data_IF_988820128705
#
_entry.id   IF_988820128705
#
_cell.length_a   1.000
_cell.length_b   1.000
_cell.length_c   1.000
_cell.angle_alpha   90.00
_cell.angle_beta   90.00
_cell.angle_gamma   90.00
#
_symmetry.space_group_name_H-M   'P 1'
#
loop_
_entity.id
_entity.type
_entity.pdbx_description
1 polymer ?
#
# COMPACT_ATOMS: atom_id res chain seq x y z
N UNK A 1 29.80 -2.52 -11.90
CA UNK A 1 28.53 -1.58 -12.05
C UNK A 1 28.85 -0.31 -11.07
N UNK A 2 29.51 0.60 -11.85
CA UNK A 2 29.43 2.38 -11.00
C UNK A 2 28.25 2.32 -10.52
N UNK A 3 27.28 2.07 -9.59
CA UNK A 3 26.20 3.06 -8.98
C UNK A 3 26.84 4.18 -8.34
N UNK A 4 25.65 4.88 -8.47
CA UNK A 4 25.45 6.63 -8.61
C UNK A 4 25.42 5.98 -7.06
N UNK A 5 24.37 5.32 -6.35
CA UNK A 5 24.67 5.07 -4.72
C UNK A 5 25.51 4.42 -3.96
N UNK A 6 27.09 4.01 -4.39
CA UNK A 6 27.35 3.63 -3.76
C UNK A 6 27.72 4.07 -2.59
N UNK A 7 27.61 4.72 -1.92
CA UNK A 7 27.83 5.79 -0.47
C UNK A 7 26.77 5.10 0.58
N UNK A 8 25.52 4.80 -0.17
CA UNK A 8 24.32 4.04 0.71
C UNK A 8 25.31 2.20 1.32
N UNK A 9 26.04 1.67 0.42
CA UNK A 9 26.54 0.23 0.67
C UNK A 9 26.57 0.21 2.19
N UNK A 10 27.55 0.21 2.91
CA UNK A 10 28.02 0.48 4.02
C UNK A 10 26.74 0.41 5.54
N UNK A 11 26.26 1.70 5.45
CA UNK A 11 25.27 2.14 6.63
C UNK A 11 23.72 1.41 6.44
N UNK A 12 23.56 1.51 4.96
CA UNK A 12 22.14 1.98 4.07
C UNK A 12 21.75 0.58 3.04
N UNK A 13 22.86 -0.97 3.83
CA UNK A 13 22.62 -1.74 2.56
C UNK A 13 20.78 -1.94 1.68
N UNK A 14 19.80 -2.10 2.49
CA UNK A 14 18.98 -1.86 2.14
C UNK A 14 18.33 -0.77 1.05
N UNK A 15 18.49 0.60 1.00
CA UNK A 15 18.17 1.59 -0.03
C UNK A 15 19.13 1.60 -0.72
N UNK A 16 20.52 0.95 -0.68
CA UNK A 16 21.71 0.68 -1.46
C UNK A 16 21.32 -0.30 -2.38
N UNK A 17 20.77 -1.76 -2.18
CA UNK A 17 20.05 -2.83 -2.88
C UNK A 17 19.00 -2.04 -3.85
N UNK A 18 17.72 -0.99 -3.38
CA UNK A 18 16.82 -1.03 -3.80
C UNK A 18 17.19 0.09 -5.17
N UNK A 19 17.85 0.97 -4.76
CA UNK A 19 18.56 2.26 -5.85
C UNK A 19 19.43 1.59 -7.26
N UNK A 20 19.97 0.86 -6.75
CA UNK A 20 20.60 -0.01 -7.59
C UNK A 20 19.92 -0.60 -8.65
N UNK A 21 18.90 -1.50 -8.07
CA UNK A 21 17.98 -2.16 -8.71
C UNK A 21 17.18 -1.58 -9.79
N UNK A 22 16.89 -0.05 -9.56
CA UNK A 22 16.20 0.82 -9.65
C UNK A 22 17.03 1.47 -11.11
N UNK A 23 18.38 1.34 -10.77
CA UNK A 23 19.14 2.17 -11.90
C UNK A 23 19.12 0.87 -13.29
N UNK A 24 19.67 -0.38 -12.47
CA UNK A 24 19.97 -1.35 -13.49
C UNK A 24 18.56 -1.68 -14.02
N UNK A 25 17.10 -1.70 -13.95
CA UNK A 25 15.76 -1.42 -14.62
C UNK A 25 15.40 -0.13 -15.83
N UNK A 26 16.42 0.83 -15.84
CA UNK A 26 15.81 2.01 -16.59
C UNK A 26 15.51 1.82 -17.48
N UNK A 27 16.81 0.35 -18.56
CA UNK A 27 16.37 0.96 -19.66
C UNK A 27 15.95 0.05 -20.23
N UNK A 28 15.90 -1.17 -19.44
CA UNK A 28 15.19 -2.61 -19.56
C UNK A 28 13.44 -2.55 -19.06
N UNK A 29 13.21 -2.13 -18.21
CA UNK A 29 11.54 -1.65 -17.61
C UNK A 29 11.42 -0.42 -16.84
N UNK A 30 11.32 0.66 -17.04
CA UNK A 30 11.21 1.77 -16.55
C UNK A 30 10.29 1.60 -15.63
N UNK A 31 8.99 0.84 -15.76
CA UNK A 31 7.90 1.11 -15.18
C UNK A 31 8.26 0.34 -13.87
N UNK A 32 8.74 -0.77 -13.56
CA UNK A 32 9.46 -1.70 -12.41
C UNK A 32 10.41 -0.44 -11.83
N UNK A 33 11.72 0.18 -12.63
CA UNK A 33 12.30 1.05 -12.23
C UNK A 33 11.90 2.24 -11.21
N UNK A 34 10.91 2.68 -11.96
CA UNK A 34 9.90 4.07 -10.74
C UNK A 34 9.08 3.26 -9.60
N UNK A 35 8.89 1.63 -9.96
CA UNK A 35 8.14 0.86 -8.38
C UNK A 35 9.53 1.43 -7.56
N UNK A 36 10.57 0.55 -7.46
CA UNK A 36 11.37 0.30 -6.95
C UNK A 36 11.67 1.76 -6.67
N UNK A 37 11.73 3.05 -7.18
CA UNK A 37 12.10 4.59 -7.09
C UNK A 37 11.00 4.74 -5.65
N UNK A 38 10.04 4.36 -5.80
CA UNK A 38 9.10 4.94 -4.75
C UNK A 38 9.18 4.18 -3.72
N UNK A 39 9.44 2.82 -3.74
CA UNK A 39 9.72 2.13 -2.47
C UNK A 39 11.38 2.50 -1.60
N UNK A 40 11.89 2.68 -2.86
CA UNK A 40 13.68 3.90 -1.91
C UNK A 40 13.14 4.60 -1.25
N UNK A 41 12.06 5.72 -2.05
CA UNK A 41 11.62 7.16 -1.09
C UNK A 41 11.11 6.46 0.45
N UNK A 42 9.80 5.52 0.43
CA UNK A 42 9.57 5.37 0.94
C UNK A 42 10.31 4.42 2.53
N UNK A 43 11.02 3.49 2.05
CA UNK A 43 12.29 2.97 3.12
C UNK A 43 12.72 4.33 3.64
N UNK A 44 13.48 5.43 2.85
CA UNK A 44 14.30 5.98 3.20
C UNK A 44 13.25 7.22 4.30
N UNK A 45 12.38 7.75 3.83
CA UNK A 45 11.19 8.49 4.73
C UNK A 45 11.14 7.72 6.32
N UNK A 46 10.92 6.52 6.25
CA UNK A 46 11.12 5.63 7.28
C UNK A 46 12.16 5.78 8.25
N UNK A 47 13.19 5.41 7.56
CA UNK A 47 14.61 5.97 8.75
C UNK A 47 14.42 6.93 8.59
N UNK A 48 14.05 7.81 8.24
CA UNK A 48 14.20 10.06 8.86
C UNK A 48 13.07 9.94 9.86
N UNK A 49 12.05 9.17 10.10
CA UNK A 49 10.95 8.97 10.69
C UNK A 49 11.79 8.36 12.47
N UNK A 50 12.57 7.15 12.03
CA UNK A 50 13.26 6.43 13.53
C UNK A 50 14.64 7.37 14.03
N UNK A 51 15.16 7.91 12.94
CA UNK A 51 16.32 8.77 13.37
C UNK A 51 15.54 9.52 14.50
N UNK A 52 14.72 10.61 13.78
CA UNK A 52 14.03 11.49 14.46
C UNK A 52 13.08 11.15 15.68
N UNK A 53 13.43 9.85 16.08
CA UNK A 53 12.47 9.03 17.28
C UNK A 53 11.22 9.79 17.50
N UNK A 54 10.42 9.48 16.34
CA UNK A 54 8.75 10.40 16.28
C UNK A 54 7.85 8.85 16.76
N UNK A 55 7.93 7.90 17.33
CA UNK A 55 7.46 6.89 18.00
C UNK A 55 6.89 6.27 16.79
N UNK A 56 5.77 5.33 16.84
CA UNK A 56 5.34 4.00 15.98
C UNK A 56 4.45 5.43 15.06
N UNK A 57 4.40 4.92 13.94
CA UNK A 57 3.73 5.47 12.59
C UNK A 57 2.92 4.47 12.19
N UNK A 58 1.60 4.75 12.12
CA UNK A 58 0.58 4.06 11.86
C UNK A 58 -0.32 4.57 10.57
N UNK A 59 0.35 5.35 9.74
CA UNK A 59 -0.27 6.10 8.47
C UNK A 59 0.48 5.78 7.20
N UNK A 60 -0.32 6.54 5.96
CA UNK A 60 0.25 6.17 4.72
C UNK A 60 1.53 6.60 4.74
N UNK A 61 2.12 6.62 3.75
CA UNK A 61 3.61 7.63 3.19
C UNK A 61 3.41 8.82 2.54
N UNK A 62 1.84 9.38 2.41
CA UNK A 62 2.04 10.88 2.61
C UNK A 62 1.58 11.53 3.75
N UNK A 63 0.46 10.43 4.71
CA UNK A 63 0.60 11.51 5.81
C UNK A 63 1.85 11.43 6.54
N UNK A 64 3.26 10.56 6.63
CA UNK A 64 4.22 10.25 6.75
C UNK A 64 5.26 11.82 6.51
N UNK A 65 5.16 11.46 5.29
CA UNK A 65 5.72 13.01 4.29
C UNK A 65 4.90 14.58 4.87
N UNK A 66 3.76 14.65 5.05
CA UNK A 66 3.31 15.34 5.75
C UNK A 66 3.52 15.83 7.13
N UNK A 67 3.55 15.57 7.90
CA UNK A 67 4.13 15.20 8.83
C UNK A 67 6.09 15.83 9.10
N UNK A 68 6.40 14.68 8.50
CA UNK A 68 7.78 15.29 8.28
C UNK A 68 7.84 17.10 7.58
N UNK A 69 7.39 17.36 6.73
CA UNK A 69 7.15 18.59 6.32
C UNK A 69 7.27 19.35 7.68
N UNK A 70 5.45 19.36 8.20
CA UNK A 70 4.92 20.47 9.24
C UNK A 70 6.17 20.25 10.24
N UNK A 71 6.71 19.78 10.98
CA UNK A 71 7.48 19.32 12.00
C UNK A 71 8.91 19.82 11.49
N UNK A 72 9.40 20.34 10.35
CA UNK A 72 10.40 21.12 9.55
C UNK A 72 11.77 20.68 9.62
N UNK A 73 11.86 19.12 10.10
CA UNK A 73 12.42 17.91 9.73
C UNK A 73 13.07 17.55 8.06
N UNK A 74 11.52 17.82 7.17
CA UNK A 74 11.78 17.50 5.67
C UNK A 74 11.62 18.91 5.24
N UNK A 75 12.63 19.67 4.52
CA UNK A 75 12.44 20.86 4.20
C UNK A 75 11.06 20.92 2.84
N UNK A 76 10.76 22.01 2.49
CA UNK A 76 9.71 21.72 1.42
C UNK A 76 10.27 21.20 0.28
N UNK A 77 11.57 21.46 -0.07
CA UNK A 77 12.17 21.09 -1.29
C UNK A 77 12.20 19.55 -1.04
N UNK A 78 12.12 18.99 0.11
CA UNK A 78 13.03 17.37 -0.17
C UNK A 78 11.44 16.68 0.47
N UNK A 79 10.34 17.54 0.86
CA UNK A 79 8.70 17.42 0.44
C UNK A 79 8.11 16.74 -0.72
N UNK A 80 9.26 17.73 -1.47
CA UNK A 80 8.31 17.99 -2.71
C UNK A 80 8.65 17.08 -3.27
N UNK A 81 9.69 16.52 -3.23
CA UNK A 81 10.96 15.44 -4.08
C UNK A 81 10.47 14.18 -3.73
N UNK A 82 10.00 14.00 -2.51
CA UNK A 82 9.17 12.41 -1.96
C UNK A 82 7.87 12.16 -2.29
N UNK A 83 6.98 13.55 -2.27
CA UNK A 83 5.99 13.69 -3.06
C UNK A 83 5.58 13.06 -4.81
N UNK A 84 6.78 13.86 -5.33
CA UNK A 84 7.06 13.32 -6.86
C UNK A 84 7.72 12.42 -7.29
N UNK A 85 8.71 11.55 -6.45
CA UNK A 85 8.86 10.09 -5.94
C UNK A 85 7.64 9.25 -6.43
N UNK A 86 6.46 9.60 -5.13
CA UNK A 86 5.53 8.77 -4.08
C UNK A 86 4.57 9.21 -6.03
N UNK A 87 4.05 9.77 -5.95
CA UNK A 87 3.18 9.98 -7.11
C UNK A 87 3.82 9.33 -8.86
N UNK A 88 4.87 9.32 -8.93
CA UNK A 88 5.20 9.24 -10.37
C UNK A 88 5.63 7.05 -9.99
N UNK A 89 5.67 6.86 -9.27
CA UNK A 89 6.18 5.28 -8.57
C UNK A 89 4.39 4.72 -8.43
N UNK A 90 3.71 5.43 -7.77
CA UNK A 90 2.20 4.73 -7.94
C UNK A 90 1.77 4.74 -9.16
N UNK A 91 1.96 5.80 -10.09
CA UNK A 91 0.98 5.99 -11.47
C UNK A 91 1.95 4.53 -11.97
N UNK A 92 3.00 4.46 -11.90
CA UNK A 92 3.83 3.07 -12.32
C UNK A 92 3.27 1.89 -12.16
N UNK A 93 2.77 1.46 -10.83
CA UNK A 93 2.32 0.07 -10.08
C UNK A 93 1.06 0.28 -10.25
N UNK A 94 0.21 1.10 -10.55
CA UNK A 94 -1.08 0.85 -10.79
C UNK A 94 -1.76 0.32 -12.56
N UNK A 95 -0.84 1.73 -12.84
CA UNK A 95 -1.01 1.50 -14.75
C UNK A 95 0.18 0.59 -15.28
N UNK A 96 0.94 0.30 -15.07
CA UNK A 96 2.04 -0.16 -15.37
C UNK A 96 2.48 0.59 -16.99
N UNK A 97 2.83 2.01 -16.75
CA UNK A 97 3.18 2.44 -17.99
C UNK A 97 4.24 3.56 -17.15
N UNK A 98 5.22 3.67 -17.43
CA UNK A 98 6.34 4.51 -17.05
C UNK A 98 7.37 4.56 -18.46
N UNK A 99 7.91 5.74 -18.35
CA UNK A 99 8.72 6.25 -19.95
C UNK A 99 10.65 5.90 -19.30
N UNK A 100 11.18 5.87 -19.94
CA UNK A 100 12.69 6.17 -19.96
C UNK A 100 12.99 7.87 -19.13
N UNK A 101 12.37 8.55 -19.81
CA UNK A 101 12.84 9.87 -19.62
C UNK A 101 12.06 10.01 -18.08
N UNK A 102 10.89 9.56 -17.88
CA UNK A 102 10.01 9.95 -16.07
C UNK A 102 10.96 8.88 -15.45
N UNK A 103 11.59 7.76 -15.36
CA UNK A 103 12.37 6.70 -14.97
C UNK A 103 13.88 7.46 -14.39
N UNK A 104 13.98 8.35 -15.74
CA UNK A 104 15.56 9.00 -15.36
C UNK A 104 15.43 10.41 -14.38
N UNK A 105 14.11 10.76 -14.55
CA UNK A 105 13.97 12.33 -14.01
C UNK A 105 13.91 11.88 -12.20
N UNK A 106 13.05 10.51 -12.28
CA UNK A 106 12.60 10.21 -10.91
C UNK A 106 14.02 9.69 -10.24
N UNK A 107 14.74 8.89 -11.04
CA UNK A 107 16.23 8.27 -10.12
C UNK A 107 17.23 9.66 -9.83
N UNK A 108 16.94 11.06 -10.79
CA UNK A 108 17.79 11.99 -10.33
C UNK A 108 17.24 12.51 -8.62
N UNK A 109 15.82 12.26 -8.91
CA UNK A 109 15.23 12.69 -7.71
C UNK A 109 15.58 11.90 -6.48
N UNK A 110 15.57 10.79 -6.61
CA UNK A 110 16.03 9.81 -5.91
C UNK A 110 17.40 9.50 -5.07
N UNK A 111 18.25 10.25 -5.82
CA UNK A 111 19.76 10.86 -5.94
C UNK A 111 20.01 12.19 -5.04
N UNK A 112 19.29 12.82 -5.48
CA UNK A 112 19.15 14.17 -4.50
C UNK A 112 18.92 14.07 -3.25
N UNK A 113 17.92 13.13 -3.40
CA UNK A 113 17.03 12.99 -2.06
C UNK A 113 18.08 11.78 -0.91
N UNK A 114 18.54 10.63 -1.38
CA UNK A 114 19.72 10.05 -0.72
C UNK A 114 20.82 10.79 -0.42
N UNK A 115 21.48 11.64 -1.21
CA UNK A 115 22.89 12.77 -1.15
C UNK A 115 21.74 13.54 0.44
N UNK A 116 20.78 14.22 0.13
CA UNK A 116 20.47 15.16 1.19
C UNK A 116 20.46 14.86 2.64
N UNK A 117 19.91 12.93 2.58
CA UNK A 117 19.59 12.36 3.69
C UNK A 117 20.73 11.74 4.40
N UNK A 118 22.60 11.48 3.48
CA UNK A 118 23.15 10.96 4.05
C UNK A 118 23.77 11.83 4.30
N UNK A 119 24.00 13.54 3.98
CA UNK A 119 24.82 14.04 4.45
C UNK A 119 23.81 14.97 6.12
N UNK A 120 22.77 15.00 5.96
CA UNK A 120 21.87 14.67 7.63
C UNK A 120 22.41 14.30 8.24
N UNK A 121 22.58 12.74 8.07
CA UNK A 121 22.33 12.10 9.29
C UNK A 121 23.42 11.36 9.33
N UNK A 122 24.58 10.96 8.32
CA UNK A 122 26.18 10.45 8.97
C UNK A 122 26.96 11.77 9.03
N UNK A 123 26.57 13.17 8.89
CA UNK A 123 27.78 14.31 9.25
C UNK A 123 28.89 13.87 8.35
N UNK A 124 28.49 13.15 7.21
CA UNK A 124 29.57 12.85 5.70
C UNK A 124 29.31 14.11 4.35
N UNK A 125 30.19 14.21 3.74
CA UNK A 125 30.12 15.06 2.68
C UNK A 125 30.32 14.20 1.65
N UNK A 126 29.31 13.79 0.51
CA UNK A 126 29.68 13.40 -0.76
C UNK A 126 30.25 14.29 -1.89
N UNK A 127 31.54 13.66 -2.23
CA UNK A 127 31.91 14.63 -3.23
C UNK A 127 31.30 14.51 -4.53
N UNK A 128 29.83 13.09 -5.14
CA UNK A 128 29.46 13.27 -6.32
C UNK A 128 28.29 13.97 -5.66
N UNK A 129 28.72 15.60 -6.97
CA UNK A 129 28.00 16.01 -7.16
C UNK A 129 25.92 16.10 -8.06
N UNK A 130 26.38 15.47 -8.99
CA UNK A 130 25.74 15.22 -9.62
C UNK A 130 25.37 13.37 -10.02
N UNK A 131 23.99 13.43 -10.49
CA UNK A 131 23.41 11.93 -11.09
C UNK A 131 24.27 11.64 -12.17
N UNK A 132 24.78 10.73 -12.66
CA UNK A 132 25.31 10.60 -13.81
C UNK A 132 24.39 8.65 -14.41
N UNK A 133 24.01 8.96 -15.73
CA UNK A 133 23.12 7.88 -15.86
C UNK A 133 23.96 6.75 -16.53
N UNK A 134 23.58 5.91 -15.76
CA UNK A 134 24.06 4.63 -15.73
C UNK A 134 24.22 3.85 -17.47
N UNK A 135 25.52 3.49 -17.54
CA UNK A 135 25.81 2.92 -19.05
C UNK A 135 24.67 2.18 -19.35
N UNK A 136 24.32 2.05 -20.40
CA UNK A 136 23.65 0.96 -21.16
C UNK A 136 24.66 -0.36 -21.27
N UNK A 137 24.59 -1.38 -20.22
CA UNK A 137 25.08 -2.59 -20.88
C UNK A 137 25.30 -3.39 -22.11
N UNK A 138 25.71 -3.62 -22.89
CA UNK A 138 25.38 -4.11 -24.34
C UNK A 138 25.39 -5.47 -24.24
N UNK A 139 25.42 -6.11 -22.88
CA UNK A 139 25.88 -7.84 -22.37
C UNK A 139 24.64 -8.13 -22.23
N UNK A 140 23.96 -7.29 -22.23
CA UNK A 140 22.46 -7.82 -21.35
C UNK A 140 21.66 -8.64 -22.74
N UNK A 141 21.96 -8.64 -24.05
CA UNK A 141 20.97 -9.14 -25.36
C UNK A 141 20.75 -10.75 -24.51
N UNK A 142 21.75 -11.47 -24.87
CA UNK A 142 21.48 -12.76 -25.12
C UNK A 142 20.82 -13.57 -23.63
N UNK A 143 21.32 -12.75 -21.72
CA UNK A 143 20.84 -13.35 -20.63
C UNK A 143 19.30 -12.76 -20.74
N UNK A 144 18.62 -11.37 -21.09
CA UNK A 144 17.59 -10.99 -21.28
C UNK A 144 16.67 -11.07 -22.50
N UNK A 145 17.49 -12.09 -23.25
CA UNK A 145 16.36 -12.91 -24.32
C UNK A 145 16.38 -13.89 -23.57
N UNK A 146 16.70 -14.92 -22.45
CA UNK A 146 16.73 -16.11 -21.74
C UNK A 146 15.66 -15.58 -20.54
N UNK A 147 15.18 -14.29 -20.08
CA UNK A 147 15.32 -13.89 -19.27
C UNK A 147 13.50 -13.49 -19.43
N UNK A 148 13.21 -13.30 -20.75
CA UNK A 148 11.90 -12.67 -21.58
C UNK A 148 11.49 -13.38 -22.60
N UNK A 149 12.09 -15.02 -22.23
CA UNK A 149 11.67 -15.99 -22.80
C UNK A 149 10.69 -16.53 -21.53
N UNK A 150 11.61 -17.13 -20.47
CA UNK A 150 11.24 -17.06 -18.62
C UNK A 150 10.09 -16.64 -18.72
N UNK A 151 9.96 -14.89 -18.62
CA UNK A 151 9.13 -14.04 -17.93
C UNK A 151 7.89 -14.38 -18.96
N UNK A 152 7.71 -14.33 -20.21
CA UNK A 152 6.77 -14.53 -20.77
C UNK A 152 6.26 -16.14 -20.82
N UNK A 153 6.80 -17.32 -20.17
CA UNK A 153 6.25 -18.69 -19.82
C UNK A 153 5.43 -18.36 -18.78
N UNK A 154 6.09 -17.74 -17.77
CA UNK A 154 5.59 -17.18 -16.48
C UNK A 154 3.80 -16.65 -16.71
N UNK A 155 4.40 -15.82 -17.10
CA UNK A 155 3.11 -14.82 -18.07
C UNK A 155 1.74 -15.89 -18.68
N UNK A 156 2.23 -16.43 -19.46
CA UNK A 156 1.53 -17.69 -19.63
C UNK A 156 0.93 -18.66 -18.92
N UNK A 157 1.44 -19.13 -18.17
CA UNK A 157 0.79 -19.73 -16.97
C UNK A 157 0.37 -19.51 -15.93
N UNK A 158 0.74 -18.00 -15.59
CA UNK A 158 -0.26 -17.08 -14.81
C UNK A 158 -1.32 -16.62 -15.82
N UNK A 159 -1.60 -16.54 -16.60
CA UNK A 159 -2.82 -16.32 -17.67
C UNK A 159 -3.80 -17.57 -17.76
N UNK A 160 -2.74 -18.79 -17.62
CA UNK A 160 -3.38 -20.36 -17.55
C UNK A 160 -4.65 -20.22 -16.28
N UNK A 161 -3.52 -19.83 -14.98
CA UNK A 161 -4.08 -20.04 -13.55
C UNK A 161 -4.90 -19.15 -13.62
N UNK A 162 -5.22 -17.99 -13.88
CA UNK A 162 -6.08 -16.79 -14.00
C UNK A 162 -7.30 -16.85 -14.46
N UNK A 163 -7.57 -17.85 -15.61
CA UNK A 163 -8.39 -18.42 -16.46
C UNK A 163 -9.23 -19.84 -15.69
N UNK A 164 -8.09 -20.63 -15.14
CA UNK A 164 -8.98 -21.34 -14.08
C UNK A 164 -9.71 -21.15 -13.06
N UNK A 165 -8.99 -19.83 -12.39
CA UNK A 165 -9.43 -18.97 -11.50
C UNK A 165 -11.14 -18.49 -11.42
N UNK A 166 -10.81 -17.69 -12.88
CA UNK A 166 -12.16 -17.57 -13.41
C UNK A 166 -13.37 -18.25 -13.56
N UNK A 167 -13.24 -19.82 -14.12
CA UNK A 167 -13.90 -21.02 -13.89
C UNK A 167 -14.09 -21.13 -12.49
N UNK A 168 -13.54 -21.47 -11.69
CA UNK A 168 -14.18 -21.28 -9.98
C UNK A 168 -14.73 -19.95 -9.57
N UNK A 169 -14.60 -19.11 -9.93
CA UNK A 169 -15.23 -17.72 -9.15
C UNK A 169 -16.61 -18.28 -10.27
N UNK A 170 -16.89 -18.43 -11.70
CA UNK A 170 -18.18 -18.99 -12.03
C UNK A 170 -19.08 -20.09 -11.17
N UNK A 171 -18.05 -21.34 -10.60
CA UNK A 171 -18.69 -21.87 -9.30
C UNK A 171 -18.98 -21.45 -8.31
N UNK A 172 -18.23 -20.45 -7.92
CA UNK A 172 -18.14 -20.02 -6.63
C UNK A 172 -19.74 -18.86 -6.78
N UNK A 173 -19.87 -18.17 -7.66
CA UNK A 173 -21.11 -17.23 -7.83
C UNK A 173 -22.42 -18.37 -7.95
N UNK A 174 -22.36 -18.98 -8.67
CA UNK A 174 -23.35 -20.28 -8.83
C UNK A 174 -23.54 -20.80 -7.32
N UNK A 175 -22.44 -20.87 -6.34
CA UNK A 175 -22.38 -21.46 -5.18
C UNK A 175 -23.14 -20.40 -4.26
N UNK A 176 -23.19 -19.08 -4.05
CA UNK A 176 -23.71 -18.17 -3.47
C UNK A 176 -25.01 -18.02 -3.93
N UNK A 177 -25.38 -18.15 -5.29
CA UNK A 177 -27.13 -17.96 -5.82
C UNK A 177 -27.85 -19.05 -5.37
N UNK A 178 -27.30 -20.18 -5.27
CA UNK A 178 -28.02 -21.62 -4.87
C UNK A 178 -27.89 -21.89 -2.93
N UNK A 179 -26.78 -20.58 -2.29
CA UNK A 179 -27.24 -20.54 -1.48
C UNK A 179 -28.05 -19.95 -0.61
N UNK A 180 -28.27 -18.57 -1.32
CA UNK A 180 -29.08 -17.17 -1.03
C UNK A 180 -30.82 -17.70 -1.57
N UNK A 181 -30.32 -19.13 -2.47
CA UNK A 181 -32.14 -19.38 -2.50
C UNK A 181 -32.39 -20.09 -1.95
N UNK A 182 -31.40 -20.91 -1.12
CA UNK A 182 -31.85 -22.03 -0.23
C UNK A 182 -32.31 -21.59 1.37
N UNK A 183 -31.42 -20.52 1.77
CA UNK A 183 -31.54 -19.42 2.58
C UNK A 183 -33.03 -18.83 2.95
N UNK A 184 -33.36 -18.20 1.58
CA UNK A 184 -35.08 -18.07 1.27
C UNK A 184 -35.83 -19.04 1.48
N UNK A 185 -35.55 -19.93 1.51
CA UNK A 185 -36.16 -21.19 1.70
C UNK A 185 -36.57 -21.78 3.16
N UNK A 186 -35.54 -21.40 3.60
CA UNK A 186 -35.35 -21.77 5.03
C UNK A 186 -36.90 -21.27 5.86
N UNK A 187 -37.59 -22.49 6.41
CA UNK A 187 -38.95 -22.01 6.99
C UNK A 187 -38.50 -21.32 8.28
N UNK A 188 -38.28 -20.31 8.75
CA UNK A 188 -37.77 -19.69 9.71
C UNK A 188 -39.33 -18.97 10.06
N UNK A 189 -39.30 -19.59 11.83
CA UNK A 189 -40.47 -19.03 12.47
C UNK A 189 -40.22 -17.75 13.28
N UNK A 190 -41.13 -16.80 13.54
CA UNK A 190 -41.05 -15.26 13.65
C UNK A 190 -39.98 -15.22 14.60
N UNK A 191 -40.04 -15.88 15.66
CA UNK A 191 -39.10 -15.89 16.98
C UNK A 191 -37.39 -16.11 15.98
N UNK A 192 -37.66 -17.44 15.65
CA UNK A 192 -36.07 -17.37 14.72
C UNK A 192 -35.78 -16.25 14.27
N UNK A 193 -36.46 -15.59 13.40
CA UNK A 193 -35.92 -14.44 12.67
C UNK A 193 -35.68 -13.19 13.67
N UNK A 194 -36.79 -13.14 14.67
CA UNK A 194 -36.40 -12.04 15.89
C UNK A 194 -34.49 -12.18 16.23
N UNK A 195 -34.85 -13.65 16.81
CA UNK A 195 -34.01 -13.96 17.22
C UNK A 195 -32.25 -13.65 16.84
N UNK A 196 -32.28 -14.03 15.47
CA UNK A 196 -31.49 -14.36 14.43
C UNK A 196 -30.48 -12.84 13.68
N UNK A 197 -31.94 -12.30 13.10
CA UNK A 197 -31.87 -11.08 12.38
C UNK A 197 -32.34 -10.25 13.08
N UNK A 198 -33.12 -9.99 14.03
CA UNK A 198 -33.48 -8.63 14.54
C UNK A 198 -33.06 -8.02 15.47
N UNK A 199 -33.26 -9.18 16.75
CA UNK A 199 -32.91 -8.95 17.83
C UNK A 199 -30.90 -8.22 18.14
N UNK A 200 -30.19 -9.19 17.15
CA UNK A 200 -28.52 -8.53 17.31
C UNK A 200 -28.33 -7.19 16.53
N UNK A 201 -29.30 -6.92 15.49
CA UNK A 201 -28.93 -5.32 14.63
C UNK A 201 -29.70 -4.17 15.51
N UNK A 202 -30.85 -4.62 16.46
CA UNK A 202 -31.76 -3.64 17.51
C UNK A 202 -30.31 -3.83 18.74
N UNK A 203 -29.73 -4.60 19.07
CA UNK A 203 -28.74 -4.46 20.08
C UNK A 203 -27.22 -3.31 19.44
N UNK A 204 -27.16 -4.17 18.31
CA UNK A 204 -26.03 -3.10 17.69
C UNK A 204 -26.14 -1.34 17.77
N UNK A 205 -27.88 -1.26 17.08
CA UNK A 205 -27.87 0.15 17.29
C UNK A 205 -28.19 0.65 19.11
N UNK A 206 -28.15 0.05 19.73
CA UNK A 206 -28.03 0.67 21.05
C UNK A 206 -29.52 0.51 21.89
N UNK A 207 -30.94 -0.84 21.48
CA UNK A 207 -31.71 -0.83 21.82
C UNK A 207 -31.51 -2.02 22.38
N UNK A 208 -32.38 -2.18 23.73
CA UNK A 208 -32.52 -3.39 24.43
C UNK A 208 -33.91 -3.71 23.89
N UNK A 209 -33.58 -5.30 23.74
CA UNK A 209 -34.21 -6.28 23.10
C UNK A 209 -33.70 -7.75 23.75
N UNK A 210 -34.59 -8.34 24.19
CA UNK A 210 -34.91 -10.12 24.14
C UNK A 210 -36.31 -10.57 24.02
N UNK A 211 -36.29 -11.27 22.99
CA UNK A 211 -37.43 -12.01 22.22
C UNK A 211 -37.84 -12.89 23.38
N UNK A 212 -36.55 -13.93 23.72
CA UNK A 212 -37.12 -14.59 24.99
C UNK A 212 -37.65 -14.33 26.06
N UNK A 213 -37.16 -13.53 26.41
CA UNK A 213 -37.94 -12.15 27.96
C UNK A 213 -39.08 -12.33 27.59
N UNK A 214 -39.03 -11.02 26.47
CA UNK A 214 -40.52 -10.83 25.73
C UNK A 214 -41.77 -11.87 25.73
N UNK A 215 -41.46 -12.91 24.93
CA UNK A 215 -42.08 -13.93 24.69
C UNK A 215 -42.88 -14.69 26.30
N UNK A 216 -41.61 -14.74 27.52
CA UNK A 216 -41.69 -15.45 28.88
C UNK A 216 -42.65 -14.31 29.50
N UNK A 217 -42.98 -13.40 28.95
CA UNK A 217 -43.74 -12.05 30.33
C UNK A 217 -44.74 -11.66 29.41
N UNK A 218 -45.95 -12.41 29.18
CA UNK A 218 -46.72 -12.03 28.17
C UNK A 218 -47.63 -10.40 28.61
N UNK A 219 -46.33 -9.76 28.48
CA UNK A 219 -46.56 -8.34 28.87
C UNK A 219 -46.09 -7.50 27.10
N UNK A 220 -46.53 -6.94 26.46
CA UNK A 220 -45.86 -5.69 25.32
C UNK A 220 -45.05 -4.39 26.57
N UNK A 221 -43.96 -5.09 26.55
CA UNK A 221 -42.72 -3.94 26.91
C UNK A 221 -42.31 -3.25 25.76
N UNK A 222 -42.73 -2.26 25.54
CA UNK A 222 -41.94 -1.43 24.84
C UNK A 222 -40.26 -1.48 24.54
N UNK A 223 -40.21 -1.76 23.16
CA UNK A 223 -38.54 -1.49 22.95
C UNK A 223 -38.22 0.02 23.77
N UNK A 224 -37.65 0.03 24.55
CA UNK A 224 -36.60 1.58 24.76
C UNK A 224 -35.24 1.47 24.70
N UNK A 225 -34.84 2.60 23.67
CA UNK A 225 -33.45 2.82 23.47
C UNK A 225 -32.72 3.02 25.06
N UNK A 226 -31.45 2.58 24.90
CA UNK A 226 -30.40 2.37 26.10
C UNK A 226 -30.28 3.59 25.90
N UNK A 227 -30.64 4.16 27.71
CA UNK A 227 -30.38 5.87 27.62
C UNK A 227 -29.37 6.53 27.41
N UNK A 228 -29.11 7.37 26.61
CA UNK A 228 -28.38 8.02 26.11
C UNK A 228 -27.43 8.42 27.28
N UNK A 229 -26.15 8.83 27.16
CA UNK A 229 -25.06 9.07 28.23
C UNK A 229 -25.47 10.88 28.16
N UNK A 230 -25.92 11.74 29.19
CA UNK A 230 -26.27 13.20 29.34
C UNK A 230 -25.15 13.80 28.65
N UNK A 231 -25.48 14.30 27.51
CA UNK A 231 -24.37 15.36 27.08
C UNK A 231 -25.27 16.30 26.41
N UNK A 232 -26.21 17.07 26.97
CA UNK A 232 -26.85 18.47 26.58
C UNK A 232 -27.96 18.69 27.42
N UNK A 233 -27.61 19.24 28.49
CA UNK A 233 -29.03 20.13 29.05
C UNK A 233 -28.46 21.71 28.16
N UNK A 234 -29.42 21.93 27.47
CA UNK A 234 -29.51 23.33 27.34
C UNK A 234 -29.23 24.24 28.40
N UNK A 235 -29.01 25.54 28.98
CA UNK A 235 -28.99 26.78 29.69
C UNK A 235 -29.81 27.41 29.90
#
# INVERSE_FOLDING_TARGET
MNTNFSFLQQQYPSLFAISELSEKLIYIDPSSSLAKSRLFSEKLSQLVWEFEELGEFLGSQNDRIYRLSNSNIAPDIIASILHTIRKSGNKASHDGVGSFQEAHFILKKCFQLAKWFYETYEQDYIEITSYTLPEQEDTASDALSEKLEKLSQELTDYKNKIAELNKSKEEVESRKQRSDNRARNLDLTEEDTRLTLIDPKLKEAGWECDTLILNNKRNKTLLKPKSMPVMFQPI
#
